data_IF_424324786739
#
_entry.id   IF_424324786739
#
_cell.length_a   1.000
_cell.length_b   1.000
_cell.length_c   1.000
_cell.angle_alpha   90.00
_cell.angle_beta   90.00
_cell.angle_gamma   90.00
#
_symmetry.space_group_name_H-M   'P 1'
#
loop_
_entity.id
_entity.type
_entity.pdbx_description
1 polymer ?
#
# COMPACT_ATOMS: atom_id res chain seq x y z
N UNK A 1 -3.73 31.83 -19.53
CA UNK A 1 -3.38 30.41 -19.46
C UNK A 1 -4.91 29.83 -19.98
N UNK A 2 -4.89 28.86 -20.68
CA UNK A 2 -6.33 28.17 -21.75
C UNK A 2 -6.91 27.54 -20.53
N UNK A 3 -8.03 27.89 -19.29
CA UNK A 3 -9.04 26.67 -18.34
C UNK A 3 -9.75 26.42 -20.26
N UNK A 4 -9.18 24.87 -20.17
CA UNK A 4 -9.37 24.03 -21.33
C UNK A 4 -10.85 23.53 -20.85
N UNK A 5 -11.65 23.33 -21.96
CA UNK A 5 -13.54 23.28 -21.65
C UNK A 5 -13.06 21.52 -21.08
N UNK A 6 -13.98 21.41 -19.81
CA UNK A 6 -13.79 20.61 -19.06
C UNK A 6 -14.48 18.96 -19.80
N UNK A 7 -13.91 17.93 -19.91
CA UNK A 7 -13.93 16.11 -21.06
C UNK A 7 -15.80 16.07 -21.04
N UNK A 8 -15.76 15.91 -22.16
CA UNK A 8 -16.84 15.68 -22.25
C UNK A 8 -17.49 14.40 -21.31
N UNK A 9 -18.51 13.66 -21.54
CA UNK A 9 -19.14 12.47 -21.17
C UNK A 9 -18.58 11.24 -21.65
N UNK A 10 -18.02 11.14 -22.99
CA UNK A 10 -17.88 9.80 -23.66
C UNK A 10 -15.99 9.73 -23.63
N UNK A 11 -15.92 11.02 -23.31
CA UNK A 11 -14.35 11.38 -22.73
C UNK A 11 -13.58 10.45 -22.09
N UNK A 12 -14.46 11.03 -21.13
CA UNK A 12 -14.37 10.49 -19.59
C UNK A 12 -14.48 8.77 -19.61
N UNK A 13 -15.66 8.25 -20.19
CA UNK A 13 -15.99 7.08 -20.37
C UNK A 13 -14.80 6.28 -21.00
N UNK A 14 -14.15 7.02 -21.99
CA UNK A 14 -13.10 6.30 -22.81
C UNK A 14 -11.63 6.49 -21.79
N UNK A 15 -11.63 7.33 -20.84
CA UNK A 15 -10.32 7.81 -20.28
C UNK A 15 -10.70 5.92 -19.02
N UNK A 16 -11.72 5.73 -18.40
CA UNK A 16 -11.77 4.86 -17.58
C UNK A 16 -11.92 3.63 -18.11
N UNK A 17 -12.00 3.27 -19.23
CA UNK A 17 -12.02 1.68 -20.04
C UNK A 17 -10.02 1.81 -20.08
N UNK A 18 -9.49 2.61 -19.97
CA UNK A 18 -8.07 2.54 -20.04
C UNK A 18 -7.45 1.88 -18.71
N UNK A 19 -7.99 2.17 -17.70
CA UNK A 19 -7.50 2.33 -16.21
C UNK A 19 -7.40 0.63 -15.98
N UNK A 20 -6.37 -0.21 -15.38
CA UNK A 20 -6.28 -1.84 -14.90
C UNK A 20 -6.84 -1.68 -13.22
N UNK A 21 -7.68 -2.09 -13.03
CA UNK A 21 -7.90 -2.17 -11.36
C UNK A 21 -6.84 -2.88 -11.04
N UNK A 22 -5.69 -3.57 -11.56
CA UNK A 22 -4.31 -3.88 -11.17
C UNK A 22 -3.80 -2.68 -10.76
N UNK A 23 -3.78 -1.96 -11.63
CA UNK A 23 -2.78 -0.79 -11.63
C UNK A 23 -3.13 0.26 -10.25
N UNK A 24 -4.29 0.63 -9.83
CA UNK A 24 -4.94 1.19 -8.72
C UNK A 24 -4.71 0.49 -7.55
N UNK A 25 -4.72 -1.20 -7.85
CA UNK A 25 -4.60 -1.97 -6.62
C UNK A 25 -3.32 -1.79 -6.20
N UNK A 26 -2.35 -1.72 -7.28
CA UNK A 26 -0.65 -1.28 -6.62
C UNK A 26 -0.43 0.32 -5.98
N UNK A 27 -1.33 1.39 -6.80
CA UNK A 27 -0.92 2.22 -5.53
C UNK A 27 -1.62 2.59 -4.74
N UNK A 28 -2.78 1.90 -4.53
CA UNK A 28 -3.25 1.92 -3.16
C UNK A 28 -2.61 0.80 -2.16
N UNK A 29 -1.88 -0.07 -2.25
CA UNK A 29 -0.83 -1.12 -1.58
C UNK A 29 0.33 0.22 -1.37
N UNK A 30 0.76 0.34 -2.98
CA UNK A 30 2.40 1.67 -2.40
C UNK A 30 1.63 2.57 -1.28
N UNK A 31 0.89 3.43 -1.44
CA UNK A 31 0.71 4.22 -0.19
C UNK A 31 -0.01 3.29 1.29
N UNK A 32 -0.02 2.20 1.38
CA UNK A 32 -0.45 1.64 2.16
C UNK A 32 0.77 1.39 2.72
N UNK A 33 1.85 0.92 2.05
CA UNK A 33 3.43 0.34 2.43
C UNK A 33 4.04 1.87 3.57
N UNK A 34 3.83 2.81 2.76
CA UNK A 34 4.72 4.14 3.07
C UNK A 34 3.51 4.32 4.42
N UNK A 35 1.71 4.07 4.63
CA UNK A 35 1.53 4.98 5.41
C UNK A 35 1.73 3.61 6.60
N UNK A 36 1.87 2.15 6.18
CA UNK A 36 2.54 1.55 7.35
C UNK A 36 3.66 1.37 7.71
N UNK A 37 4.80 2.06 7.38
CA UNK A 37 6.30 2.32 7.85
C UNK A 37 5.98 3.88 8.75
N UNK A 38 5.10 4.40 8.67
CA UNK A 38 5.00 5.88 9.86
C UNK A 38 4.09 5.61 10.67
N UNK A 39 3.47 4.31 10.64
CA UNK A 39 2.79 3.62 11.53
C UNK A 39 3.47 2.60 12.95
N UNK A 40 4.96 2.65 12.77
CA UNK A 40 5.81 1.68 12.99
C UNK A 40 6.79 2.38 13.57
N UNK A 41 6.91 3.66 13.01
CA UNK A 41 7.63 5.39 13.91
C UNK A 41 7.11 5.65 15.33
N UNK A 42 8.45 5.71 15.96
CA UNK A 42 8.37 5.86 17.05
C UNK A 42 7.04 7.38 17.53
N UNK A 43 7.24 8.05 16.88
CA UNK A 43 6.22 9.93 16.61
C UNK A 43 5.00 9.12 16.50
N UNK A 44 4.50 8.59 15.49
CA UNK A 44 3.25 8.24 14.51
C UNK A 44 2.56 6.53 15.25
N UNK A 45 3.23 6.02 16.01
CA UNK A 45 2.80 4.37 16.34
C UNK A 45 1.74 4.46 16.86
N UNK A 46 1.16 3.30 15.43
CA UNK A 46 0.18 2.35 15.79
C UNK A 46 0.09 0.91 15.02
N UNK A 47 0.46 -0.07 16.11
CA UNK A 47 0.43 -1.35 15.64
C UNK A 47 -0.73 -1.90 14.75
N UNK A 48 -2.21 -1.78 15.79
CA UNK A 48 -2.63 -2.17 14.71
C UNK A 48 -3.07 -1.66 13.12
N UNK A 49 -2.77 -0.23 12.97
CA UNK A 49 -2.80 -0.05 11.51
C UNK A 49 -1.18 -0.18 11.10
N UNK A 50 -0.43 -0.74 11.73
CA UNK A 50 1.05 -1.03 10.69
C UNK A 50 0.64 -2.63 10.54
N UNK A 51 -0.31 -4.04 11.75
CA UNK A 51 -0.48 -5.02 11.12
C UNK A 51 -1.70 -5.19 9.98
N UNK A 52 -2.71 -4.32 9.96
CA UNK A 52 -3.44 -3.83 9.17
C UNK A 52 -2.68 -3.46 7.75
N UNK A 53 -1.77 -3.23 7.24
CA UNK A 53 -1.01 -3.02 6.30
C UNK A 53 -0.31 -3.93 5.39
N UNK A 54 0.40 -4.66 6.21
CA UNK A 54 0.95 -5.96 6.37
C UNK A 54 0.09 -7.59 5.79
N UNK A 55 -0.93 -7.23 6.40
CA UNK A 55 -1.55 -8.33 5.98
C UNK A 55 -2.32 -7.84 4.70
N UNK A 56 -2.73 -6.67 4.65
CA UNK A 56 -3.71 -6.77 3.28
C UNK A 56 -2.52 -6.78 1.99
N UNK A 57 -1.43 -5.97 2.32
CA UNK A 57 -0.36 -6.81 1.37
C UNK A 57 -0.07 -7.95 1.15
N UNK A 58 -0.12 -8.93 2.20
CA UNK A 58 -0.07 -10.45 2.13
C UNK A 58 -1.46 -11.17 1.05
N UNK A 59 -2.14 -10.43 1.58
CA UNK A 59 -3.62 -11.12 0.91
C UNK A 59 -3.86 -10.49 -0.44
N UNK A 60 -3.38 -9.58 -0.68
CA UNK A 60 -3.80 -9.29 -2.23
C UNK A 60 -2.37 -9.26 -3.18
N UNK A 61 -1.29 -10.00 -2.56
CA UNK A 61 -0.16 -10.53 -3.53
C UNK A 61 -0.54 -11.66 -5.05
N UNK A 62 -1.29 -12.66 -3.86
CA UNK A 62 -1.41 -13.54 -5.30
C UNK A 62 -2.98 -13.18 -6.08
N UNK A 63 -3.72 -12.13 -5.47
CA UNK A 63 -4.93 -11.78 -6.92
C UNK A 63 -4.08 -10.63 -7.70
N UNK A 64 -2.92 -10.41 -7.64
CA UNK A 64 -2.14 -9.18 -8.63
C UNK A 64 -1.40 -10.26 -9.58
N UNK A 65 -0.92 -11.35 -8.80
CA UNK A 65 -0.05 -12.33 -9.59
C UNK A 65 -1.46 -13.09 -10.47
N UNK A 66 -2.40 -13.46 -10.12
CA UNK A 66 -3.23 -13.75 -11.30
C UNK A 66 -3.84 -12.65 -12.00
N UNK A 67 -4.22 -11.33 -11.62
CA UNK A 67 -4.40 -10.05 -12.48
C UNK A 67 -4.16 -9.81 -13.34
N UNK A 68 -2.62 -10.18 -13.24
CA UNK A 68 -1.36 -9.56 -14.77
C UNK A 68 -0.92 -8.34 -13.69
N UNK A 69 -1.04 -8.14 -13.29
CA UNK A 69 -0.09 -7.17 -12.63
C UNK A 69 1.78 -7.24 -12.97
N UNK A 70 2.37 -6.41 -13.51
CA UNK A 70 3.31 -6.46 -13.32
C UNK A 70 4.26 -7.17 -12.65
N UNK A 71 5.13 -8.13 -12.86
CA UNK A 71 5.98 -8.92 -11.50
C UNK A 71 7.01 -8.66 -11.45
N UNK A 72 7.82 -7.20 -11.45
CA UNK A 72 9.11 -6.84 -11.01
C UNK A 72 8.53 -5.97 -10.14
N UNK A 73 6.91 -5.21 -10.04
CA UNK A 73 6.36 -4.32 -9.01
C UNK A 73 6.09 -5.37 -8.15
N UNK A 74 5.16 -6.87 -8.27
CA UNK A 74 4.47 -7.17 -7.35
C UNK A 74 5.95 -7.87 -6.45
N UNK A 75 7.15 -8.04 -6.90
CA UNK A 75 8.37 -8.43 -6.20
C UNK A 75 8.87 -6.82 -5.28
N UNK A 76 9.00 -6.01 -6.15
CA UNK A 76 8.94 -4.63 -5.24
C UNK A 76 7.89 -5.00 -4.12
N UNK A 77 6.44 -4.48 -3.93
CA UNK A 77 5.52 -4.68 -3.10
C UNK A 77 5.76 -5.93 -1.82
N UNK A 78 6.07 -7.30 -2.55
CA UNK A 78 6.57 -8.33 -1.37
C UNK A 78 7.68 -7.94 -0.50
N UNK A 79 8.93 -7.24 -1.16
CA UNK A 79 10.32 -6.47 -0.46
C UNK A 79 9.41 -5.69 0.40
N UNK A 80 8.99 -5.04 0.60
CA UNK A 80 8.52 -3.55 0.96
C UNK A 80 7.65 -4.36 2.41
N UNK A 81 6.47 -5.26 1.89
CA UNK A 81 6.06 -6.27 2.99
C UNK A 81 6.81 -6.91 4.19
N UNK A 82 8.08 -7.52 3.44
CA UNK A 82 9.07 -8.27 4.28
C UNK A 82 10.11 -6.94 5.14
N UNK A 83 10.41 -6.14 4.52
CA UNK A 83 10.64 -4.89 5.42
C UNK A 83 10.24 -4.40 6.32
N UNK A 84 8.89 -4.35 5.73
CA UNK A 84 7.77 -3.75 6.96
C UNK A 84 7.42 -4.38 8.18
N UNK A 85 7.05 -6.02 7.75
CA UNK A 85 7.38 -7.37 9.07
C UNK A 85 8.43 -6.90 10.09
N UNK A 86 9.64 -6.51 9.56
CA UNK A 86 10.75 -5.96 10.26
C UNK A 86 10.62 -5.27 11.27
N UNK A 87 10.42 -4.21 10.72
CA UNK A 87 10.07 -2.90 10.95
C UNK A 87 8.90 -2.99 12.09
N UNK A 88 7.87 -4.03 11.94
CA UNK A 88 6.46 -4.24 13.12
C UNK A 88 7.25 -4.59 14.03
N UNK A 89 7.65 -5.86 13.49
CA UNK A 89 8.43 -6.94 15.02
C UNK A 89 9.30 -5.92 16.02
N UNK A 90 10.59 -4.73 15.32
CA UNK A 90 11.35 -3.99 16.12
C UNK A 90 10.07 -3.01 16.80
N UNK A 91 9.59 -2.50 16.52
CA UNK A 91 8.40 -1.72 17.20
C UNK A 91 7.63 -1.83 17.97
N UNK A 92 7.34 -3.54 17.73
CA UNK A 92 6.21 -4.15 19.13
C UNK A 92 7.69 -4.40 20.34
N UNK A 93 8.39 -4.78 20.13
CA UNK A 93 9.53 -5.19 21.51
C UNK A 93 9.62 -3.92 21.94
N UNK A 94 10.42 -2.49 21.11
CA UNK A 94 10.09 -1.51 21.87
C UNK A 94 8.85 -0.91 22.68
N UNK A 95 7.99 -0.94 21.98
CA UNK A 95 6.71 -0.98 22.90
C UNK A 95 6.55 -1.86 24.01
N UNK A 96 6.81 -2.70 23.97
CA UNK A 96 6.97 -3.43 25.38
C UNK A 96 7.97 -2.95 26.31
N UNK A 97 8.77 -2.85 26.12
CA UNK A 97 9.48 -1.90 26.71
C UNK A 97 9.17 -0.69 27.37
N UNK A 98 8.40 0.35 26.72
CA UNK A 98 7.98 1.52 27.11
C UNK A 98 6.78 1.35 28.26
N UNK A 99 6.13 0.27 28.64
CA UNK A 99 5.21 -0.11 29.35
C UNK A 99 5.43 -1.45 30.14
N UNK A 100 6.20 -1.18 31.24
CA UNK A 100 6.29 -2.29 31.92
C UNK A 100 5.08 -2.08 32.85
N UNK A 101 4.41 -3.67 33.55
CA UNK A 101 3.75 -3.66 34.14
C UNK A 101 3.89 -3.48 35.76
#
# INVERSE_FOLDING_TARGET
MAEGEPPTEEELLAALDRVGVADILVQALATTVSLGYRRVSADARDLPQARLAIEALRALDPVLREGGADEAVIRDLEQARINLQLAYAKAVEENAQDRPE
#
